data_IF_573998759370
#
_entry.id   IF_573998759370
#
_cell.length_a   1.000
_cell.length_b   1.000
_cell.length_c   1.000
_cell.angle_alpha   90.00
_cell.angle_beta   90.00
_cell.angle_gamma   90.00
#
_symmetry.space_group_name_H-M   'P 1'
#
loop_
_entity.id
_entity.type
_entity.pdbx_description
1 polymer ?
#
# COMPACT_ATOMS: atom_id res chain seq x y z
N UNK A 1 37.04 42.57 -1.88
CA UNK A 1 36.16 42.41 -0.66
C UNK A 1 34.51 41.80 -1.68
N UNK A 2 34.36 42.75 -2.39
CA UNK A 2 32.78 42.20 -2.78
C UNK A 2 32.91 41.05 -3.79
N UNK A 3 33.99 40.77 -4.64
CA UNK A 3 33.99 39.76 -5.46
C UNK A 3 34.35 38.31 -4.86
N UNK A 4 34.89 37.90 -3.59
CA UNK A 4 35.00 37.52 -2.96
C UNK A 4 33.97 36.94 -2.10
N UNK A 5 33.44 37.56 -1.62
CA UNK A 5 31.83 37.31 -0.81
C UNK A 5 31.06 36.77 -1.85
N UNK A 6 30.86 37.45 -3.22
CA UNK A 6 29.73 36.59 -4.05
C UNK A 6 30.26 35.06 -4.60
N UNK A 7 31.31 34.87 -4.67
CA UNK A 7 32.35 33.77 -4.67
C UNK A 7 31.30 32.41 -3.92
N UNK A 8 32.23 33.17 -2.44
CA UNK A 8 31.75 32.28 -1.89
C UNK A 8 30.22 32.07 -1.07
N UNK A 9 29.34 32.83 -1.39
CA UNK A 9 27.59 32.72 -1.63
C UNK A 9 27.83 31.52 -2.72
N UNK A 10 27.66 31.88 -4.35
CA UNK A 10 27.83 31.29 -4.88
C UNK A 10 28.30 29.59 -4.77
N UNK A 11 29.14 29.51 -4.06
CA UNK A 11 30.15 28.04 -3.50
C UNK A 11 29.16 26.95 -2.24
N UNK A 12 28.72 28.29 -1.35
CA UNK A 12 27.82 27.39 -0.47
C UNK A 12 26.13 27.31 -1.23
N UNK A 13 25.68 28.29 -2.26
CA UNK A 13 24.79 27.88 -3.15
C UNK A 13 24.62 26.21 -3.95
N UNK A 14 25.38 26.25 -4.44
CA UNK A 14 26.13 24.72 -5.23
C UNK A 14 26.25 23.19 -4.50
N UNK A 15 26.89 23.98 -3.44
CA UNK A 15 26.85 22.94 -2.03
C UNK A 15 25.18 22.29 -1.66
N UNK A 16 24.33 23.12 -1.41
CA UNK A 16 23.56 22.99 -0.97
C UNK A 16 22.67 22.17 -2.12
N UNK A 17 22.53 22.10 -3.59
CA UNK A 17 21.82 21.77 -4.66
C UNK A 17 22.54 20.23 -4.82
N UNK A 18 23.22 19.64 -4.36
CA UNK A 18 23.52 17.88 -3.97
C UNK A 18 23.33 17.35 -3.29
N UNK A 19 23.17 17.74 -1.65
CA UNK A 19 22.76 17.20 -0.88
C UNK A 19 21.40 16.51 -0.64
N UNK A 20 21.19 14.94 -1.28
CA UNK A 20 20.16 14.22 -1.35
C UNK A 20 19.60 14.10 0.14
N UNK A 21 18.61 14.50 0.57
CA UNK A 21 17.62 13.88 1.63
C UNK A 21 17.56 12.13 2.09
N UNK A 22 18.09 12.18 3.31
CA UNK A 22 18.01 10.87 3.68
C UNK A 22 16.98 10.26 2.98
N UNK A 23 15.39 10.49 3.17
CA UNK A 23 14.03 10.30 2.81
C UNK A 23 14.47 9.92 1.18
N UNK A 24 15.00 11.01 0.16
CA UNK A 24 15.53 10.35 -1.35
C UNK A 24 16.22 9.00 -1.19
N UNK A 25 17.64 8.72 -0.45
CA UNK A 25 18.10 8.40 -0.41
C UNK A 25 17.47 6.42 -0.22
N UNK A 26 16.50 6.97 0.86
CA UNK A 26 15.95 5.69 1.58
C UNK A 26 14.55 4.82 0.17
N UNK A 27 14.03 6.39 -0.65
CA UNK A 27 12.63 5.86 -1.80
C UNK A 27 13.72 5.23 -2.86
N UNK A 28 15.29 5.36 -2.89
CA UNK A 28 15.38 5.15 -4.19
C UNK A 28 16.13 3.66 -3.88
N UNK A 29 16.55 3.31 -2.81
CA UNK A 29 16.98 1.88 -2.34
C UNK A 29 15.47 1.18 -2.23
N UNK A 30 14.23 1.73 -1.84
CA UNK A 30 13.20 0.67 -1.41
C UNK A 30 12.44 0.70 -3.30
N UNK A 31 12.57 1.58 -3.65
CA UNK A 31 12.51 1.18 -5.16
C UNK A 31 13.13 -0.05 -5.94
N UNK A 32 14.38 0.45 -6.18
CA UNK A 32 15.39 -0.69 -6.20
C UNK A 32 15.01 -1.97 -5.45
N UNK A 33 14.43 -2.87 -4.18
CA UNK A 33 14.30 -3.76 -3.89
C UNK A 33 13.02 -4.16 -4.58
N UNK A 34 11.85 -3.07 -4.40
CA UNK A 34 10.82 -3.47 -4.49
C UNK A 34 10.42 -4.40 -5.71
N UNK A 35 11.14 -3.26 -6.73
CA UNK A 35 11.09 -4.02 -8.35
C UNK A 35 11.80 -5.10 -8.90
N UNK A 36 12.75 -5.70 -7.75
CA UNK A 36 13.59 -6.74 -7.66
C UNK A 36 12.93 -7.84 -7.13
N UNK A 37 12.47 -7.65 -6.21
CA UNK A 37 11.86 -8.83 -5.24
C UNK A 37 10.50 -8.50 -5.12
N UNK A 38 9.95 -7.24 -4.97
CA UNK A 38 8.40 -7.11 -4.54
C UNK A 38 8.35 -6.73 -3.33
N UNK A 39 7.15 -6.34 -3.15
CA UNK A 39 6.66 -5.20 -2.16
C UNK A 39 7.05 -5.79 -0.72
N UNK A 40 7.09 -7.43 -0.37
CA UNK A 40 7.39 -8.00 1.06
C UNK A 40 8.85 -8.57 0.69
N UNK A 41 9.53 -8.47 -0.36
CA UNK A 41 11.13 -8.74 -0.23
C UNK A 41 11.58 -8.30 0.44
N UNK A 42 12.87 -9.30 1.24
CA UNK A 42 13.69 -9.82 1.24
C UNK A 42 14.78 -8.01 1.97
N UNK A 43 15.05 -7.83 2.93
CA UNK A 43 15.45 -6.22 3.24
C UNK A 43 14.44 -4.95 3.00
N UNK A 44 13.10 -5.04 2.40
CA UNK A 44 12.31 -4.06 2.69
C UNK A 44 11.80 -3.37 4.05
N UNK A 45 11.35 -4.61 5.00
CA UNK A 45 10.96 -4.09 6.08
C UNK A 45 12.55 -3.03 6.48
N UNK A 46 13.79 -3.47 6.51
CA UNK A 46 14.70 -3.36 7.33
C UNK A 46 14.74 -1.09 6.47
N UNK A 47 14.58 -1.24 5.27
CA UNK A 47 14.57 0.30 4.48
C UNK A 47 13.44 1.01 5.37
N UNK A 48 12.49 0.65 5.19
CA UNK A 48 11.27 1.28 5.30
C UNK A 48 11.12 1.96 6.89
N UNK A 49 12.05 0.59 8.08
CA UNK A 49 11.76 0.72 9.40
C UNK A 49 12.94 1.94 9.58
N UNK A 50 13.75 2.47 8.96
CA UNK A 50 15.07 3.09 8.74
C UNK A 50 14.48 4.18 8.23
N UNK A 51 13.96 4.55 7.09
CA UNK A 51 13.40 5.84 6.19
C UNK A 51 11.89 6.23 7.93
N UNK A 52 10.89 5.76 8.09
CA UNK A 52 10.07 6.05 8.60
C UNK A 52 10.74 6.68 10.17
N UNK A 53 12.40 6.36 10.87
CA UNK A 53 12.76 6.87 11.66
C UNK A 53 13.99 8.07 10.95
N UNK A 54 13.78 8.33 9.75
CA UNK A 54 14.22 9.95 9.80
C UNK A 54 12.72 10.56 9.28
N UNK A 55 11.98 10.47 8.46
CA UNK A 55 10.87 10.72 8.00
C UNK A 55 9.47 10.27 8.46
N UNK A 56 9.00 9.93 9.49
CA UNK A 56 7.40 8.90 10.09
C UNK A 56 6.55 9.81 9.40
N UNK A 57 6.44 11.06 8.56
CA UNK A 57 5.55 11.28 7.86
C UNK A 57 5.54 11.43 5.87
N UNK A 58 6.77 10.95 5.81
CA UNK A 58 7.00 10.73 4.15
C UNK A 58 6.11 10.02 3.55
N UNK A 59 5.21 10.45 2.73
CA UNK A 59 3.95 9.69 1.92
C UNK A 59 4.44 8.83 0.90
N UNK A 60 5.10 8.60 0.44
CA UNK A 60 6.10 7.27 -0.14
C UNK A 60 6.44 6.25 0.93
N UNK A 61 6.97 6.47 2.25
CA UNK A 61 7.35 5.59 2.99
C UNK A 61 6.20 5.05 3.61
N UNK A 62 4.95 5.86 4.06
CA UNK A 62 3.87 5.70 4.48
C UNK A 62 3.03 4.60 3.66
N UNK A 63 3.22 4.94 2.47
CA UNK A 63 2.53 3.89 0.98
C UNK A 63 3.28 2.29 1.18
N UNK A 64 4.89 2.63 0.99
CA UNK A 64 5.97 1.41 0.92
C UNK A 64 5.43 0.46 2.51
N UNK A 65 5.02 1.26 2.97
CA UNK A 65 4.83 0.48 4.90
C UNK A 65 3.57 -0.10 4.63
N UNK A 66 2.61 -0.12 4.13
CA UNK A 66 1.17 -0.34 3.78
C UNK A 66 1.19 -1.26 2.97
N UNK A 67 2.27 -1.22 1.71
CA UNK A 67 2.16 -2.71 0.30
C UNK A 67 2.71 -3.69 1.32
N UNK A 68 3.74 -3.23 2.06
CA UNK A 68 4.44 -4.36 2.31
C UNK A 68 3.84 -4.76 3.95
N UNK A 69 2.87 -4.65 4.27
CA UNK A 69 2.59 -5.04 5.48
C UNK A 69 1.36 -6.32 4.88
N UNK A 70 0.75 -4.80 4.01
CA UNK A 70 -0.59 -5.80 3.12
C UNK A 70 -0.54 -6.96 1.98
N UNK A 71 1.01 -6.76 1.57
CA UNK A 71 1.52 -7.97 0.97
C UNK A 71 2.16 -9.18 1.43
N UNK A 72 3.17 -8.89 2.91
CA UNK A 72 3.19 -9.83 3.73
C UNK A 72 1.63 -10.51 4.29
N UNK A 73 0.49 -9.90 4.61
CA UNK A 73 -0.80 -10.49 5.19
C UNK A 73 -1.10 -11.54 3.93
N UNK A 74 -0.94 -11.45 3.07
CA UNK A 74 -1.72 -12.64 1.83
C UNK A 74 -0.87 -13.50 1.83
N UNK A 75 -1.18 -15.39 2.12
CA UNK A 75 -1.31 -16.32 1.54
C UNK A 75 -2.12 -16.64 0.20
N UNK A 76 -1.72 -17.49 -0.48
CA UNK A 76 -2.08 -17.93 -1.67
C UNK A 76 -2.43 -19.69 -1.11
N UNK A 77 -3.66 -20.10 -1.29
CA UNK A 77 -4.44 -21.33 -0.84
C UNK A 77 -5.54 -22.10 -1.83
N UNK A 78 -5.21 -23.16 -2.03
CA UNK A 78 -6.02 -23.83 -3.07
C UNK A 78 -7.10 -24.20 -2.45
N UNK A 79 -8.29 -23.73 -2.53
CA UNK A 79 -9.49 -24.50 -1.81
C UNK A 79 -10.43 -25.73 -3.25
N UNK A 80 -11.26 -26.43 -2.17
CA UNK A 80 -12.02 -27.13 -2.89
C UNK A 80 -13.20 -26.46 -3.07
N UNK A 81 -14.74 -26.63 -3.98
CA UNK A 81 -16.02 -26.74 -3.46
C UNK A 81 -16.44 -27.52 -4.71
N UNK A 82 -18.12 -27.86 -4.05
CA UNK A 82 -18.58 -28.50 -5.30
C UNK A 82 -19.48 -27.59 -5.86
N UNK A 83 -19.11 -26.24 -5.70
CA UNK A 83 -20.07 -25.14 -6.97
C UNK A 83 -18.79 -24.78 -8.02
N UNK A 84 -19.62 -25.00 -9.52
CA UNK A 84 -18.56 -23.99 -10.11
C UNK A 84 -18.80 -22.67 -9.85
N UNK A 85 -19.65 -22.11 -9.65
CA UNK A 85 -19.92 -20.83 -9.53
C UNK A 85 -19.15 -20.11 -8.01
N UNK A 86 -17.87 -19.49 -7.99
CA UNK A 86 -17.54 -19.05 -6.48
C UNK A 86 -16.94 -18.13 -6.21
N UNK A 87 -17.40 -16.99 -5.94
CA UNK A 87 -17.04 -15.35 -5.91
C UNK A 87 -16.58 -15.27 -7.01
N UNK A 88 -17.15 -15.26 -8.20
CA UNK A 88 -16.85 -14.91 -9.53
C UNK A 88 -15.51 -15.69 -10.36
N UNK A 89 -14.78 -16.16 -9.79
CA UNK A 89 -13.97 -16.85 -10.39
C UNK A 89 -14.12 -18.33 -11.21
N UNK A 90 -13.04 -18.09 -11.94
CA UNK A 90 -13.11 -19.71 -12.66
C UNK A 90 -12.16 -20.80 -11.78
N UNK A 91 -12.34 -22.32 -12.16
CA UNK A 91 -11.55 -22.76 -11.57
C UNK A 91 -10.50 -22.93 -11.70
N UNK A 92 -9.24 -23.36 -11.20
CA UNK A 92 -7.72 -23.60 -11.72
C UNK A 92 -8.00 -25.38 -12.03
N UNK A 93 -8.82 -26.54 -11.79
CA UNK A 93 -8.62 -27.46 -11.36
C UNK A 93 -10.23 -28.21 -11.68
N UNK A 94 -10.71 -28.60 -12.11
CA UNK A 94 -12.19 -29.76 -12.09
C UNK A 94 -12.09 -31.44 -12.15
N UNK A 95 -12.00 -31.81 -11.26
CA UNK A 95 -11.70 -33.08 -10.62
C UNK A 95 -13.33 -33.91 -10.31
N UNK A 96 -13.32 -35.52 -10.52
CA UNK A 96 -14.52 -36.13 -9.70
C UNK A 96 -14.11 -36.89 -8.76
N UNK A 97 -15.00 -36.77 -7.81
CA UNK A 97 -14.53 -37.43 -6.74
C UNK A 97 -15.09 -39.10 -6.79
N UNK A 98 -14.57 -39.45 -5.41
CA UNK A 98 -14.85 -41.13 -5.79
C UNK A 98 -16.18 -41.60 -6.22
N UNK A 99 -17.71 -40.83 -6.00
CA UNK A 99 -18.63 -41.22 -6.25
C UNK A 99 -19.14 -40.55 -7.65
N UNK A 100 -18.42 -40.10 -8.83
CA UNK A 100 -18.57 -39.23 -9.61
C UNK A 100 -19.04 -37.93 -9.61
N UNK A 101 -19.22 -37.16 -8.41
CA UNK A 101 -19.18 -35.83 -8.24
C UNK A 101 -17.72 -34.86 -8.92
N UNK A 102 -18.48 -33.93 -9.05
CA UNK A 102 -17.24 -32.59 -9.88
C UNK A 102 -17.21 -31.78 -8.45
N UNK A 103 -15.47 -31.90 -8.56
CA UNK A 103 -14.96 -30.89 -7.35
C UNK A 103 -14.02 -30.24 -8.20
N UNK A 104 -14.36 -28.78 -7.66
CA UNK A 104 -13.53 -27.72 -8.39
C UNK A 104 -13.14 -26.85 -7.13
N UNK A 105 -11.60 -26.69 -7.80
CA UNK A 105 -10.39 -25.89 -7.21
C UNK A 105 -10.32 -24.82 -7.48
N UNK A 106 -10.09 -23.77 -6.21
CA UNK A 106 -9.68 -22.36 -6.82
C UNK A 106 -8.65 -22.00 -5.51
N UNK A 107 -8.03 -20.75 -6.49
CA UNK A 107 -7.01 -20.19 -5.67
C UNK A 107 -7.40 -19.38 -5.24
N UNK A 108 -7.06 -19.06 -3.73
CA UNK A 108 -7.80 -17.81 -2.37
C UNK A 108 -6.92 -17.67 -1.66
N UNK A 109 -6.85 -15.95 -1.81
CA UNK A 109 -5.52 -15.47 -1.09
C UNK A 109 -6.49 -15.32 0.51
N UNK A 110 -5.72 -15.62 1.49
CA UNK A 110 -5.95 -15.71 2.87
C UNK A 110 -5.31 -14.76 3.68
N UNK A 111 -5.57 -13.76 4.86
CA UNK A 111 -5.01 -13.06 5.09
C UNK A 111 -5.11 -13.33 6.78
N UNK A 112 -3.54 -13.00 7.13
CA UNK A 112 -2.90 -12.92 8.35
C UNK A 112 -3.76 -11.62 9.02
N UNK A 113 -4.80 -11.86 9.56
CA UNK A 113 -5.44 -10.86 10.24
C UNK A 113 -4.12 -9.51 11.48
N UNK A 114 -3.30 -10.30 12.12
CA UNK A 114 -2.32 -9.27 12.73
C UNK A 114 -1.78 -8.23 11.51
N UNK A 115 -1.14 -9.02 10.36
CA UNK A 115 -0.59 -8.18 9.72
C UNK A 115 -1.35 -7.32 8.55
N UNK A 116 -2.74 -8.06 8.25
CA UNK A 116 -3.75 -6.93 7.89
C UNK A 116 -3.84 -5.69 8.74
N UNK A 117 -3.93 -6.11 10.45
CA UNK A 117 -4.59 -5.16 10.64
C UNK A 117 -3.05 -3.97 11.07
N UNK A 118 -2.42 -4.30 10.76
CA UNK A 118 -0.68 -3.80 11.02
C UNK A 118 -1.14 -2.65 9.44
N UNK A 119 -1.06 -3.52 8.30
CA UNK A 119 -1.53 -2.56 7.30
C UNK A 119 -2.78 -1.44 6.76
N UNK A 120 -3.73 -1.69 7.26
CA UNK A 120 -4.77 -0.66 7.81
C UNK A 120 -4.12 0.05 8.49
N UNK A 121 -3.78 -0.38 9.86
CA UNK A 121 -2.93 1.00 10.69
C UNK A 121 -1.90 2.12 9.94
N UNK A 122 -1.35 1.75 9.10
CA UNK A 122 -0.34 1.98 8.15
C UNK A 122 -1.10 3.23 7.12
N UNK A 123 -2.10 2.60 6.49
CA UNK A 123 -3.13 3.52 5.76
C UNK A 123 -4.03 4.71 6.48
N UNK A 124 -4.50 4.31 7.71
CA UNK A 124 -4.52 5.47 8.99
C UNK A 124 -3.62 6.21 9.07
N UNK A 125 -2.59 6.26 9.07
CA UNK A 125 -1.40 7.04 9.89
C UNK A 125 -1.71 7.77 8.38
N UNK A 126 -1.05 7.51 7.20
CA UNK A 126 -1.59 7.97 5.57
C UNK A 126 -2.01 9.14 5.39
N UNK A 127 -2.91 8.70 5.73
CA UNK A 127 -4.50 10.11 5.56
C UNK A 127 -4.61 11.08 6.82
N UNK A 128 -4.24 10.40 7.90
CA UNK A 128 -3.59 11.73 8.92
C UNK A 128 -2.80 12.58 8.51
N UNK A 129 -1.84 12.10 8.40
CA UNK A 129 -0.91 13.30 7.88
C UNK A 129 -0.58 13.60 6.61
N UNK A 130 -1.52 12.96 5.61
CA UNK A 130 -2.48 13.78 4.05
C UNK A 130 -3.93 13.35 4.06
N UNK A 131 -3.85 14.22 4.69
CA UNK A 131 -6.00 14.12 4.39
C UNK A 131 -6.38 14.62 3.07
N UNK A 132 -6.24 15.25 2.69
CA UNK A 132 -5.92 16.06 1.20
C UNK A 132 -6.01 14.36 0.20
N UNK A 133 -5.33 13.25 0.59
CA UNK A 133 -4.43 12.58 -0.60
C UNK A 133 -5.81 11.35 -0.99
N UNK A 134 -6.38 11.11 -2.11
CA UNK A 134 -7.63 10.14 -2.22
C UNK A 134 -6.58 8.80 -2.27
N UNK A 135 -5.95 9.26 -2.83
CA UNK A 135 -5.25 7.58 -3.10
C UNK A 135 -4.90 6.86 -2.05
N UNK A 136 -4.57 7.67 -0.76
CA UNK A 136 -4.09 6.38 0.87
C UNK A 136 -5.93 6.14 0.70
N UNK A 137 -6.92 6.72 0.50
CA UNK A 137 -8.39 6.38 0.93
C UNK A 137 -8.47 5.71 -0.13
N UNK A 138 -8.31 5.51 -0.99
CA UNK A 138 -8.49 4.59 -1.81
C UNK A 138 -7.87 2.62 -1.85
N UNK A 139 -6.94 3.18 -1.23
CA UNK A 139 -5.43 2.46 -0.75
C UNK A 139 -6.34 1.48 0.19
N UNK A 140 -6.50 2.22 0.88
CA UNK A 140 -7.63 1.74 2.34
C UNK A 140 -8.75 0.53 1.78
N UNK A 141 -9.77 1.29 0.64
CA UNK A 141 -10.91 0.52 0.55
C UNK A 141 -10.53 -0.42 -0.55
N UNK A 142 -9.86 -0.36 -0.85
CA UNK A 142 -9.11 -1.53 -2.14
C UNK A 142 -8.90 -2.69 -1.21
N UNK A 143 -8.20 -2.43 0.24
CA UNK A 143 -7.81 -3.24 1.16
C UNK A 143 -8.78 -4.23 1.99
N UNK A 144 -10.05 -3.50 2.23
CA UNK A 144 -11.03 -3.59 2.92
C UNK A 144 -11.65 -4.38 2.02
N UNK A 145 -11.79 -4.58 0.55
CA UNK A 145 -12.82 -5.20 -0.69
C UNK A 145 -11.89 -6.80 -0.60
N UNK A 146 -10.49 -6.60 -0.75
CA UNK A 146 -9.47 -7.75 -0.98
C UNK A 146 -10.30 -8.78 0.68
N UNK A 147 -10.02 -8.14 1.29
CA UNK A 147 -10.20 -8.87 2.78
C UNK A 147 -11.85 -9.42 3.17
N UNK A 148 -12.31 -8.47 2.77
CA UNK A 148 -14.36 -8.96 3.37
C UNK A 148 -15.02 -10.18 1.79
N UNK A 149 -14.24 -10.07 1.06
CA UNK A 149 -14.17 -11.45 -0.41
C UNK A 149 -15.65 -11.60 -0.67
N UNK A 150 -16.88 -12.09 0.35
CA UNK A 150 -18.12 -12.39 0.14
C UNK A 150 -19.33 -11.40 0.13
N UNK A 151 -18.85 -10.65 1.65
CA UNK A 151 -19.53 -9.25 1.47
C UNK A 151 -19.11 -8.05 1.89
N UNK A 152 -18.77 -7.05 0.97
CA UNK A 152 -17.88 -6.00 1.36
C UNK A 152 -18.32 -4.47 2.14
N UNK A 153 -19.08 -4.80 3.07
CA UNK A 153 -19.78 -4.23 4.11
C UNK A 153 -18.74 -3.09 4.41
N UNK A 154 -17.57 -3.44 5.15
CA UNK A 154 -16.57 -2.26 5.58
C UNK A 154 -16.04 -1.37 4.09
N UNK A 155 -16.21 -2.15 3.27
CA UNK A 155 -15.95 -1.28 2.35
C UNK A 155 -16.65 -0.21 1.99
N UNK A 156 -17.98 -0.96 1.55
CA UNK A 156 -19.16 0.01 1.49
C UNK A 156 -19.25 0.87 2.30
N UNK A 157 -19.10 0.52 3.73
CA UNK A 157 -19.81 2.04 4.79
C UNK A 157 -18.34 2.76 4.64
N UNK A 158 -16.87 2.68 4.88
CA UNK A 158 -16.10 3.50 4.26
C UNK A 158 -15.92 4.10 3.56
N UNK A 159 -16.48 3.72 1.83
CA UNK A 159 -17.07 4.71 0.93
C UNK A 159 -18.39 5.82 0.84
N UNK A 160 -19.24 4.84 1.46
CA UNK A 160 -20.36 6.06 1.99
C UNK A 160 -19.75 7.04 2.79
N UNK A 161 -18.96 7.01 3.89
CA UNK A 161 -18.30 8.15 4.64
C UNK A 161 -17.54 8.79 3.86
N UNK A 162 -16.56 8.04 2.89
CA UNK A 162 -16.08 9.22 2.07
C UNK A 162 -16.65 10.31 1.19
N UNK A 163 -18.12 9.66 0.51
CA UNK A 163 -18.92 10.75 0.12
C UNK A 163 -19.76 11.41 0.71
N UNK A 164 -20.22 11.07 2.21
CA UNK A 164 -20.72 11.89 3.01
C UNK A 164 -19.14 13.28 3.15
N UNK A 165 -18.05 12.69 3.82
CA UNK A 165 -16.79 13.66 3.31
C UNK A 165 -16.58 14.99 2.59
N UNK A 166 -16.58 14.18 1.19
CA UNK A 166 -16.46 14.58 0.35
C UNK A 166 -17.90 15.57 0.10
N UNK A 167 -18.89 15.99 0.04
CA UNK A 167 -19.93 16.61 0.28
C UNK A 167 -19.61 17.73 1.17
N UNK A 168 -18.74 17.30 2.24
CA UNK A 168 -18.78 18.57 3.47
C UNK A 168 -17.41 19.03 3.52
N UNK A 169 -16.23 18.77 2.24
CA UNK A 169 -15.09 19.19 2.38
C UNK A 169 -14.86 20.69 1.65
N UNK A 170 -14.31 21.65 2.07
CA UNK A 170 -14.33 23.23 1.38
C UNK A 170 -13.24 23.27 0.23
N UNK A 171 -12.06 22.04 0.30
CA UNK A 171 -10.73 21.50 -0.72
C UNK A 171 -11.36 20.52 -1.32
N UNK A 172 -10.86 20.74 -2.90
CA UNK A 172 -10.57 18.93 -3.58
C UNK A 172 -9.79 18.35 -3.38
N UNK A 173 -10.39 17.05 -3.43
CA UNK A 173 -9.62 15.98 -3.19
C UNK A 173 -8.31 16.25 -4.35
N UNK A 174 -6.84 15.73 -3.88
CA UNK A 174 -5.49 15.73 -4.28
C UNK A 174 -5.08 14.19 -5.06
N UNK A 175 -4.96 13.63 -5.91
CA UNK A 175 -4.73 12.54 -6.22
C UNK A 175 -3.16 12.22 -6.88
N UNK A 176 -2.32 11.37 -5.76
CA UNK A 176 -1.35 11.63 -5.62
C UNK A 176 -0.05 12.80 -5.48
N UNK A 177 -0.86 13.56 -4.70
CA UNK A 177 -0.43 14.79 -4.37
C UNK A 177 -0.26 15.95 -5.52
N UNK A 178 -0.77 15.65 -6.51
CA UNK A 178 -1.27 16.55 -7.66
C UNK A 178 -2.54 17.02 -7.66
#
# INVERSE_FOLDING_TARGET
MKRILTAVFALLAYITVFAQTDSERYAQRYDLLVSKLGPAGLGVETILNNWEKADSTDARMLLGKFSYLFTKAQTSEVVSRSSKRYLGMEPILSLKDSLGNDIYYYQENIFDDELYGQAIKAADKAIQYWPDRLDFRFMKANAYIAYEKESPDMALAYLQDLISENMSRQRPWEYDGT
#
